data_IF_733271139083
#
_entry.id   IF_733271139083
#
_cell.length_a   1.000
_cell.length_b   1.000
_cell.length_c   1.000
_cell.angle_alpha   90.00
_cell.angle_beta   90.00
_cell.angle_gamma   90.00
#
_symmetry.space_group_name_H-M   'P 1'
#
loop_
_entity.id
_entity.type
_entity.pdbx_description
1 polymer ?
#
# COMPACT_ATOMS: atom_id res chain seq x y z
N UNK A 1 2.63 58.01 19.53
CA UNK A 1 3.19 57.69 17.91
C UNK A 1 3.81 56.42 17.58
N UNK A 2 3.76 55.21 17.49
CA UNK A 2 4.51 53.82 16.61
C UNK A 2 4.17 53.40 17.85
N UNK A 3 3.01 52.51 18.03
CA UNK A 3 2.98 51.17 18.21
C UNK A 3 2.28 50.56 17.07
N UNK A 4 2.42 50.01 16.17
CA UNK A 4 2.49 49.58 14.81
C UNK A 4 3.36 48.53 14.23
N UNK A 5 3.27 47.26 14.97
CA UNK A 5 3.84 46.24 13.85
C UNK A 5 2.92 45.05 14.54
N UNK A 6 1.48 44.80 13.91
CA UNK A 6 0.78 43.22 14.25
C UNK A 6 1.72 42.56 12.60
N UNK A 7 1.99 41.61 13.54
CA UNK A 7 2.65 40.46 12.87
C UNK A 7 1.21 39.75 12.39
N UNK A 8 0.99 39.62 11.01
CA UNK A 8 0.36 39.30 10.24
C UNK A 8 0.65 37.43 10.03
N UNK A 9 0.34 36.62 11.42
CA UNK A 9 0.31 35.14 10.89
C UNK A 9 -0.26 34.13 10.01
N UNK A 10 -0.08 34.24 8.81
CA UNK A 10 -0.30 33.41 7.79
C UNK A 10 -1.08 31.85 8.33
N UNK A 11 -2.74 31.96 8.88
CA UNK A 11 -2.57 30.35 8.59
C UNK A 11 -2.30 29.30 7.47
N UNK A 12 -1.43 28.34 7.65
CA UNK A 12 -1.01 27.86 6.01
C UNK A 12 -2.58 26.77 6.39
N UNK A 13 -3.60 27.09 5.57
CA UNK A 13 -4.90 26.10 5.47
C UNK A 13 -3.86 24.51 4.60
N UNK A 14 -4.13 23.77 5.73
CA UNK A 14 -3.26 22.07 5.57
C UNK A 14 -4.79 21.44 4.51
N UNK A 15 -4.94 21.84 3.16
CA UNK A 15 -5.88 21.38 2.40
C UNK A 15 -5.69 19.83 2.51
N UNK A 16 -6.24 18.97 3.56
CA UNK A 16 -6.41 17.20 3.36
C UNK A 16 -7.14 17.37 1.90
N UNK A 17 -6.23 16.52 1.13
CA UNK A 17 -7.17 15.70 0.02
C UNK A 17 -7.25 14.57 0.80
N UNK A 18 -8.70 14.06 0.75
CA UNK A 18 -8.86 12.73 1.41
C UNK A 18 -9.22 12.13 -0.21
N UNK A 19 -7.54 11.11 0.10
CA UNK A 19 -7.42 10.04 -0.59
C UNK A 19 -8.51 9.18 -0.45
N UNK A 20 -9.33 8.51 -1.42
CA UNK A 20 -10.15 7.48 -1.42
C UNK A 20 -9.45 6.17 -1.12
N UNK A 21 -9.13 5.61 0.30
CA UNK A 21 -8.65 4.44 0.28
C UNK A 21 -9.26 3.47 -1.17
N UNK A 22 -8.24 3.63 -1.93
CA UNK A 22 -9.04 2.42 -3.37
C UNK A 22 -8.28 1.08 -2.44
N UNK A 23 -9.17 -0.17 -2.02
CA UNK A 23 -8.47 -1.06 -1.83
C UNK A 23 -7.52 -1.92 -3.39
N UNK A 24 -6.17 -1.35 -2.99
CA UNK A 24 -5.14 -2.03 -4.06
C UNK A 24 -4.66 -2.59 -3.01
N UNK A 25 -4.37 -3.95 -3.88
CA UNK A 25 -3.08 -4.53 -3.20
C UNK A 25 -1.51 -4.33 -3.38
N UNK A 26 -1.04 -3.72 -3.14
CA UNK A 26 0.26 -3.49 -3.14
C UNK A 26 1.31 -4.58 -3.00
N UNK A 27 2.88 -4.90 -3.58
CA UNK A 27 3.20 -5.55 -3.92
C UNK A 27 4.44 -5.34 -2.66
N UNK A 28 4.51 -4.84 -2.18
CA UNK A 28 5.35 -4.61 -0.96
C UNK A 28 4.50 -3.79 0.10
N UNK A 29 4.81 -4.56 1.46
CA UNK A 29 4.53 -4.67 3.11
C UNK A 29 5.53 -3.74 3.72
N UNK A 30 5.40 -2.88 4.62
CA UNK A 30 6.11 -2.43 5.42
C UNK A 30 5.35 -3.11 7.31
N UNK A 31 6.53 -4.15 7.73
CA UNK A 31 6.42 -4.70 8.98
C UNK A 31 7.21 -3.88 10.09
N UNK A 32 6.83 -4.28 11.08
CA UNK A 32 7.05 -4.38 12.77
C UNK A 32 6.80 -4.49 13.66
N UNK A 33 7.74 -5.52 15.11
CA UNK A 33 7.50 -5.91 15.90
C UNK A 33 6.29 -5.02 16.46
N UNK A 34 5.09 -6.24 16.59
CA UNK A 34 3.87 -5.82 17.35
C UNK A 34 2.82 -5.37 15.90
N UNK A 35 3.08 -4.96 15.09
CA UNK A 35 2.25 -5.26 13.68
C UNK A 35 1.84 -5.89 13.17
N UNK A 36 0.70 -6.74 13.35
CA UNK A 36 0.41 -8.82 12.47
C UNK A 36 0.66 -8.58 11.32
N UNK A 37 1.27 -9.88 10.71
CA UNK A 37 1.83 -9.94 9.34
C UNK A 37 0.07 -10.16 8.42
N UNK A 38 0.81 -9.04 7.18
CA UNK A 38 1.74 -8.59 6.51
C UNK A 38 2.41 -7.53 6.75
N UNK A 39 1.77 -6.87 8.25
CA UNK A 39 1.73 -5.23 7.99
C UNK A 39 0.75 -4.74 7.26
N UNK A 40 1.82 -3.45 6.81
CA UNK A 40 1.32 -1.95 6.03
C UNK A 40 1.54 -2.29 4.78
N UNK A 41 0.45 -2.86 3.71
CA UNK A 41 0.72 -2.77 2.36
C UNK A 41 0.15 -1.49 1.31
N UNK A 42 1.08 -0.61 1.47
CA UNK A 42 1.03 0.48 0.38
C UNK A 42 2.06 1.53 -0.40
N UNK A 43 2.80 0.25 -0.45
CA UNK A 43 4.14 0.41 -1.05
C UNK A 43 4.19 -0.27 -2.42
N UNK A 44 4.23 1.01 -3.78
CA UNK A 44 4.34 0.42 -5.08
C UNK A 44 6.01 -0.61 -5.22
N UNK A 45 6.92 0.37 -5.00
CA UNK A 45 7.99 -0.06 -4.98
C UNK A 45 8.68 -0.67 -3.62
N UNK A 46 10.11 -1.29 -3.48
CA UNK A 46 10.70 -1.65 -2.40
C UNK A 46 11.32 -0.86 -1.74
N UNK A 47 11.63 0.19 -2.60
CA UNK A 47 12.77 1.23 -2.44
C UNK A 47 11.91 2.76 -1.66
N UNK A 48 10.51 2.18 -2.22
CA UNK A 48 9.47 3.05 -1.13
C UNK A 48 9.07 3.17 0.19
N UNK A 49 9.12 1.63 0.38
CA UNK A 49 8.86 0.80 1.59
C UNK A 49 10.16 1.41 2.23
N UNK A 50 11.30 0.72 1.78
CA UNK A 50 12.41 1.56 2.49
C UNK A 50 12.96 2.93 3.35
N UNK A 51 12.48 3.55 2.13
CA UNK A 51 12.02 5.42 2.76
C UNK A 51 11.17 5.38 3.67
N UNK A 52 10.25 4.72 3.80
CA UNK A 52 9.50 4.37 4.98
C UNK A 52 9.81 3.77 6.23
N UNK A 53 10.32 2.82 6.10
CA UNK A 53 11.02 2.34 7.09
C UNK A 53 12.40 2.76 7.55
N UNK A 54 13.02 3.76 7.23
CA UNK A 54 13.94 4.28 7.50
C UNK A 54 13.41 5.09 9.09
N UNK A 55 14.85 4.99 9.82
CA UNK A 55 14.65 5.35 10.79
C UNK A 55 13.73 4.84 12.30
N UNK A 56 12.72 3.48 11.59
CA UNK A 56 12.02 2.99 12.55
C UNK A 56 12.43 1.76 13.07
N UNK A 57 11.45 0.87 13.53
CA UNK A 57 12.00 -0.24 13.91
C UNK A 57 11.26 -1.52 12.56
N UNK A 58 11.41 -0.98 11.83
CA UNK A 58 10.59 -1.84 10.83
C UNK A 58 11.18 -2.62 9.47
N UNK A 59 10.67 -3.25 9.01
CA UNK A 59 11.46 -3.44 7.44
C UNK A 59 10.11 -4.10 6.61
N UNK A 60 10.98 -4.00 5.15
CA UNK A 60 10.06 -4.39 4.21
C UNK A 60 9.87 -5.71 3.57
N UNK A 61 8.79 -6.68 3.41
CA UNK A 61 8.57 -7.85 2.93
C UNK A 61 7.50 -7.80 1.72
N UNK A 62 7.69 -8.75 0.66
CA UNK A 62 6.47 -9.09 -0.71
C UNK A 62 5.16 -9.00 0.31
N UNK A 63 4.17 -8.79 -0.01
CA UNK A 63 3.23 -8.19 -0.33
C UNK A 63 2.39 -10.22 -0.49
N UNK A 64 2.13 -11.21 0.34
CA UNK A 64 1.77 -12.78 0.38
C UNK A 64 0.21 -12.73 -0.88
N UNK A 65 -0.41 -11.68 -0.56
CA UNK A 65 -1.79 -11.34 -1.59
C UNK A 65 -1.47 -11.11 -3.01
N UNK A 66 -0.28 -10.25 -3.39
CA UNK A 66 0.53 -9.82 -4.51
C UNK A 66 0.90 -11.55 -5.04
N UNK A 67 1.61 -12.11 -4.17
CA UNK A 67 2.57 -13.44 -4.92
C UNK A 67 1.92 -14.65 -4.68
N UNK A 68 0.44 -14.93 -3.26
CA UNK A 68 -0.52 -16.04 -3.86
C UNK A 68 -1.59 -15.74 -4.22
N UNK A 69 -2.09 -14.51 -4.63
CA UNK A 69 -3.43 -13.77 -4.60
C UNK A 69 -3.78 -15.41 -5.64
N UNK A 70 -5.58 -14.97 -5.56
CA UNK A 70 -6.40 -16.00 -6.59
C UNK A 70 -5.92 -16.21 -7.79
N UNK A 71 -4.96 -17.50 -8.39
CA UNK A 71 -5.06 -17.67 -9.71
C UNK A 71 -5.76 -17.90 -10.32
N UNK A 72 -6.31 -17.23 -11.27
CA UNK A 72 -7.52 -17.44 -11.86
C UNK A 72 -7.90 -18.78 -12.41
N UNK A 73 -8.02 -19.49 -11.64
CA UNK A 73 -8.34 -20.68 -11.84
C UNK A 73 -9.59 -21.22 -12.51
N UNK A 74 -10.56 -20.30 -12.22
CA UNK A 74 -11.45 -19.96 -13.33
C UNK A 74 -11.40 -20.60 -14.99
N UNK A 75 -10.08 -19.61 -15.33
CA UNK A 75 -9.40 -19.72 -16.87
C UNK A 75 -8.98 -21.10 -17.18
N UNK A 76 -8.56 -21.85 -15.97
CA UNK A 76 -8.02 -23.07 -15.77
C UNK A 76 -8.36 -24.22 -16.30
N UNK A 77 -9.83 -23.94 -15.38
CA UNK A 77 -10.73 -25.31 -15.66
C UNK A 77 -11.76 -24.95 -16.76
N UNK A 78 -11.99 -24.31 -17.45
CA UNK A 78 -12.20 -24.20 -18.76
C UNK A 78 -11.63 -24.77 -19.86
N UNK A 79 -10.16 -24.24 -19.62
CA UNK A 79 -9.20 -25.21 -20.45
C UNK A 79 -8.93 -26.87 -20.54
N UNK A 80 -9.31 -27.50 -19.06
CA UNK A 80 -8.86 -28.42 -18.71
C UNK A 80 -10.68 -29.12 -19.73
N UNK A 81 -11.55 -28.66 -19.27
CA UNK A 81 -13.12 -29.01 -19.77
C UNK A 81 -13.30 -28.76 -20.79
N UNK A 82 -12.26 -27.65 -21.93
CA UNK A 82 -12.49 -27.97 -22.95
C UNK A 82 -11.71 -29.03 -23.87
N UNK A 83 -10.43 -29.35 -23.30
CA UNK A 83 -9.55 -30.80 -23.76
C UNK A 83 -10.07 -31.87 -23.34
N UNK A 84 -11.08 -31.76 -22.93
CA UNK A 84 -11.44 -33.39 -22.41
C UNK A 84 -12.43 -33.81 -23.93
N UNK A 85 -12.06 -34.98 -24.27
CA UNK A 85 -12.60 -35.93 -25.20
C UNK A 85 -13.64 -36.98 -24.67
N UNK A 86 -14.56 -36.37 -25.15
CA UNK A 86 -15.80 -36.86 -24.89
C UNK A 86 -15.86 -38.60 -26.05
N UNK A 87 -15.30 -39.10 -25.11
CA UNK A 87 -15.45 -40.80 -25.86
C UNK A 87 -15.91 -41.75 -25.16
#
# INVERSE_FOLDING_TARGET
MKYLAVGLFTLAIAAGSSVQAQARDYPYCLTSPGYGYPGECSYSTYAQCRASASGRLADCIINPRTAFGPRNSYRDDRRYRYREPRW
#
